data_IF_332257703514
#
_entry.id   IF_332257703514
#
_cell.length_a   1.000
_cell.length_b   1.000
_cell.length_c   1.000
_cell.angle_alpha   90.00
_cell.angle_beta   90.00
_cell.angle_gamma   90.00
#
_symmetry.space_group_name_H-M   'P 1'
#
loop_
_entity.id
_entity.type
_entity.pdbx_description
1 polymer ?
#
# COMPACT_ATOMS: atom_id res chain seq x y z
N UNK A 1 1.85 -4.98 20.08
CA UNK A 1 1.50 -4.53 19.28
C UNK A 1 1.75 -4.46 17.69
N UNK A 2 1.53 -5.21 16.82
CA UNK A 2 2.11 -4.81 15.30
C UNK A 2 1.12 -3.20 14.82
N UNK A 3 2.47 -2.95 13.79
CA UNK A 3 2.48 -1.74 13.28
C UNK A 3 2.97 -1.64 11.95
N UNK A 4 1.80 -1.02 11.38
CA UNK A 4 1.89 -0.59 9.70
C UNK A 4 2.73 0.61 9.51
N UNK A 5 3.87 0.61 9.41
CA UNK A 5 4.58 2.17 9.38
C UNK A 5 4.60 2.42 7.78
N UNK A 6 4.41 3.44 7.23
CA UNK A 6 4.56 4.20 6.17
C UNK A 6 5.56 5.13 5.68
N UNK A 7 6.12 4.56 3.95
CA UNK A 7 7.35 5.83 4.04
C UNK A 7 7.06 7.24 3.44
N UNK A 8 7.53 8.00 2.95
CA UNK A 8 7.28 9.36 2.77
C UNK A 8 6.72 9.15 0.89
N UNK A 9 7.13 8.14 0.53
CA UNK A 9 6.51 8.02 -1.10
C UNK A 9 4.90 7.41 -0.74
N UNK A 10 5.18 6.25 0.31
CA UNK A 10 3.73 5.62 0.51
C UNK A 10 2.75 6.88 0.80
N UNK A 11 2.94 7.50 1.78
CA UNK A 11 2.26 8.94 2.24
C UNK A 11 1.91 9.88 0.92
N UNK A 12 3.11 10.12 0.16
CA UNK A 12 2.29 11.26 -1.37
C UNK A 12 1.72 9.96 -1.74
N UNK A 13 2.20 8.53 -1.90
CA UNK A 13 1.07 8.17 -2.66
C UNK A 13 -0.41 8.09 -2.98
N UNK A 14 -0.50 7.88 -1.06
CA UNK A 14 -1.86 8.16 -1.01
C UNK A 14 -2.52 9.37 -0.90
N UNK A 15 -1.81 10.16 -1.02
CA UNK A 15 -2.23 11.89 -0.71
C UNK A 15 -2.52 11.90 -2.72
N UNK A 16 -2.33 11.75 -3.56
CA UNK A 16 -1.97 11.34 -4.76
C UNK A 16 -3.68 10.51 -4.97
N UNK A 17 -3.75 9.79 -4.47
CA UNK A 17 -5.06 8.89 -4.37
C UNK A 17 -6.35 9.47 -4.16
N UNK A 18 -5.81 10.30 -3.08
CA UNK A 18 -7.11 10.97 -2.69
C UNK A 18 -7.36 11.93 -3.52
N UNK A 19 -6.36 12.93 -4.02
CA UNK A 19 -7.08 13.81 -4.68
C UNK A 19 -7.53 13.54 -5.94
N UNK A 20 -6.88 12.38 -6.48
CA UNK A 20 -7.74 11.79 -8.16
C UNK A 20 -8.99 11.44 -7.63
N UNK A 21 -9.11 11.05 -6.69
CA UNK A 21 -10.61 10.18 -6.47
C UNK A 21 -11.46 11.42 -5.94
N UNK A 22 -10.95 12.22 -4.93
CA UNK A 22 -11.72 13.77 -4.71
C UNK A 22 -12.16 14.50 -5.53
N UNK A 23 -11.62 14.73 -6.66
CA UNK A 23 -12.06 15.70 -7.49
C UNK A 23 -13.37 15.25 -7.77
N UNK A 24 -13.75 14.22 -7.97
CA UNK A 24 -15.45 13.93 -8.09
C UNK A 24 -16.09 13.19 -7.60
N UNK A 25 -15.15 12.63 -6.04
CA UNK A 25 -16.22 12.34 -5.13
C UNK A 25 -15.48 12.29 -3.40
N UNK A 26 -15.83 13.18 -3.35
CA UNK A 26 -14.75 13.34 -1.56
C UNK A 26 -14.67 12.05 -0.74
N UNK A 27 -16.20 11.63 -0.47
CA UNK A 27 -16.42 11.01 0.76
C UNK A 27 -16.05 9.68 0.02
N UNK A 28 -16.14 9.25 -1.82
CA UNK A 28 -15.61 8.14 -1.60
C UNK A 28 -13.36 8.19 -1.55
N UNK A 29 -13.25 9.23 -1.75
CA UNK A 29 -11.64 9.81 -1.30
C UNK A 29 -11.62 9.03 0.26
N UNK A 30 -12.22 9.58 1.07
CA UNK A 30 -12.04 9.45 2.20
C UNK A 30 -12.17 7.73 2.53
N UNK A 31 -13.27 7.45 1.93
CA UNK A 31 -13.68 6.16 2.09
C UNK A 31 -12.10 4.91 1.56
N UNK A 32 -11.92 5.25 0.34
CA UNK A 32 -10.27 4.62 0.06
C UNK A 32 -9.48 4.72 0.68
N UNK A 33 -9.30 5.58 1.30
CA UNK A 33 -7.92 6.20 2.09
C UNK A 33 -8.45 5.27 3.63
N UNK A 34 -9.10 5.01 4.03
CA UNK A 34 -10.04 4.54 5.02
C UNK A 34 -9.69 2.45 4.73
N UNK A 35 -10.26 2.43 3.71
CA UNK A 35 -10.06 0.61 3.34
C UNK A 35 -8.53 0.32 3.28
N UNK A 36 -7.63 1.57 2.95
CA UNK A 36 -6.36 0.54 2.36
C UNK A 36 -5.70 1.31 4.00
N UNK A 37 -6.24 1.87 4.75
CA UNK A 37 -5.42 2.27 6.65
C UNK A 37 -5.81 0.72 6.98
N UNK A 38 -7.02 0.22 6.82
CA UNK A 38 -7.65 -1.29 7.23
C UNK A 38 -6.56 -2.35 7.28
N UNK A 39 -6.94 -2.43 5.67
CA UNK A 39 -5.96 -3.27 5.12
C UNK A 39 -4.50 -3.34 5.02
N UNK A 40 -3.93 -2.37 5.57
CA UNK A 40 -2.34 -2.41 6.24
C UNK A 40 -2.17 -2.89 7.62
N UNK A 41 -3.37 -1.94 8.18
CA UNK A 41 -3.72 -2.76 9.56
C UNK A 41 -3.20 -4.31 9.74
N UNK A 42 -4.65 -5.16 9.01
CA UNK A 42 -4.14 -6.41 8.83
C UNK A 42 -3.38 -7.13 8.32
N UNK A 43 -2.69 -6.48 7.18
CA UNK A 43 -1.07 -7.29 7.51
C UNK A 43 -0.02 -7.37 8.37
N UNK A 44 -0.51 -6.30 8.96
CA UNK A 44 0.82 -5.72 9.96
C UNK A 44 0.21 -6.91 11.22
N UNK A 45 -0.96 -7.71 11.19
CA UNK A 45 -0.75 -8.38 12.02
C UNK A 45 -0.85 -9.81 11.45
N UNK A 46 -0.72 -10.29 10.07
CA UNK A 46 -0.76 -10.86 9.24
C UNK A 46 0.18 -10.94 8.45
N UNK A 47 1.80 -10.77 8.34
CA UNK A 47 2.44 -10.18 7.79
C UNK A 47 2.99 -11.14 6.63
N UNK A 48 2.89 -12.30 6.50
CA UNK A 48 2.93 -13.63 5.23
C UNK A 48 2.16 -13.59 4.18
N UNK A 49 0.62 -12.68 4.07
CA UNK A 49 -0.14 -12.93 4.07
C UNK A 49 -0.18 -12.54 2.45
N UNK A 50 0.83 -11.39 2.24
CA UNK A 50 1.18 -10.64 1.02
C UNK A 50 1.38 -11.61 -0.40
N UNK A 51 1.20 -11.53 -1.56
CA UNK A 51 1.94 -12.18 -2.85
C UNK A 51 3.45 -11.74 -2.43
N UNK A 52 4.22 -12.36 -2.98
CA UNK A 52 5.77 -12.15 -2.95
C UNK A 52 6.12 -11.94 -4.54
N UNK A 53 7.18 -10.55 -4.36
CA UNK A 53 7.87 -10.16 -5.60
C UNK A 53 8.97 -10.08 -5.62
N UNK A 54 9.78 -11.24 -5.23
CA UNK A 54 11.16 -11.24 -5.00
C UNK A 54 12.09 -11.20 -6.25
N UNK A 55 11.47 -11.33 -7.31
CA UNK A 55 11.99 -10.69 -8.69
C UNK A 55 11.99 -9.55 -9.13
N UNK A 56 11.45 -8.88 -7.92
CA UNK A 56 11.51 -7.40 -8.02
C UNK A 56 12.29 -6.57 -6.81
N UNK A 57 12.26 -6.76 -5.90
CA UNK A 57 13.20 -6.70 -4.60
C UNK A 57 13.06 -7.71 -3.62
N UNK A 58 14.11 -8.29 -2.82
CA UNK A 58 14.06 -8.89 -2.06
C UNK A 58 13.45 -8.40 -0.97
N UNK A 59 12.22 -9.47 -0.55
CA UNK A 59 11.37 -9.56 0.86
C UNK A 59 9.80 -8.84 0.65
N UNK A 60 10.24 -7.85 -1.05
CA UNK A 60 8.79 -7.23 -1.09
C UNK A 60 7.65 -8.42 -1.02
N UNK A 61 6.41 -7.47 -0.66
CA UNK A 61 5.38 -8.50 -0.82
C UNK A 61 4.35 -7.00 -1.05
N UNK A 62 2.74 -8.07 -0.93
CA UNK A 62 1.72 -6.85 -2.11
C UNK A 62 0.28 -7.58 -1.66
N UNK A 63 -0.45 -6.79 -1.14
CA UNK A 63 -1.69 -7.01 -1.24
C UNK A 63 -2.76 -5.79 -1.35
N UNK A 64 -4.00 -6.28 -2.19
CA UNK A 64 -4.85 -5.40 -3.09
C UNK A 64 -5.96 -5.33 -2.22
N UNK A 65 -6.19 -3.43 -2.23
CA UNK A 65 -7.52 -3.15 -1.53
C UNK A 65 -8.26 -2.21 -3.00
N UNK A 66 -9.20 -2.78 -3.24
CA UNK A 66 -10.26 -2.31 -4.82
C UNK A 66 -8.85 -2.35 -5.79
N UNK A 67 -8.93 -1.19 -6.38
CA UNK A 67 -7.92 -0.81 -7.57
C UNK A 67 -6.65 -0.72 -7.46
N UNK A 68 -6.23 -0.63 -6.02
CA UNK A 68 -4.99 -0.29 -5.57
C UNK A 68 -3.88 -1.40 -5.46
N UNK A 69 -2.80 -1.57 -5.32
CA UNK A 69 -1.90 -2.41 -4.86
C UNK A 69 -1.22 -1.75 -3.70
N UNK A 70 -1.10 -2.61 -2.65
CA UNK A 70 -0.13 -1.79 -1.93
C UNK A 70 0.92 -2.73 -1.59
N UNK A 71 2.44 -2.17 -1.34
CA UNK A 71 3.64 -2.82 -1.73
C UNK A 71 3.92 -2.64 0.08
N UNK A 72 4.90 -3.94 0.58
CA UNK A 72 5.07 -3.45 1.89
C UNK A 72 6.37 -4.89 1.87
N UNK A 73 7.40 -4.06 2.99
CA UNK A 73 8.09 -5.20 3.58
C UNK A 73 7.39 -5.24 4.97
N UNK A 74 8.00 -6.81 5.56
CA UNK A 74 7.75 -7.42 6.45
C UNK A 74 9.14 -6.49 7.94
N UNK A 75 8.98 -5.91 8.48
CA UNK A 75 9.82 -5.25 10.14
C UNK A 75 9.29 -6.51 10.95
N UNK A 76 10.31 -5.56 11.70
CA UNK A 76 10.45 -6.61 13.27
C UNK A 76 9.45 -6.11 14.23
N UNK A 77 8.39 -5.23 14.00
CA UNK A 77 7.08 -5.18 14.97
C UNK A 77 5.94 -5.02 13.77
N UNK A 78 6.01 -5.23 12.55
CA UNK A 78 4.67 -5.24 11.52
C UNK A 78 5.63 -5.25 10.10
N UNK A 79 4.87 -4.06 9.36
CA UNK A 79 5.00 -3.92 8.07
C UNK A 79 5.49 -2.53 7.93
N UNK A 80 6.21 -2.46 6.91
CA UNK A 80 6.32 -1.28 6.28
C UNK A 80 5.80 -1.09 4.79
N UNK A 81 5.32 0.06 4.80
CA UNK A 81 4.30 0.04 3.87
C UNK A 81 5.47 1.28 2.62
N UNK A 82 5.68 1.05 1.01
CA UNK A 82 6.86 1.93 0.69
C UNK A 82 6.15 2.11 -0.66
N UNK A 83 5.01 1.58 -1.17
CA UNK A 83 4.32 1.87 -2.57
C UNK A 83 2.65 1.66 -2.31
N UNK A 84 1.72 2.48 -2.68
CA UNK A 84 0.61 2.22 -3.13
C UNK A 84 -0.03 2.79 -4.28
N UNK A 85 0.24 1.89 -5.22
CA UNK A 85 0.01 1.85 -6.64
C UNK A 85 -1.77 1.33 -6.80
N UNK A 86 -2.20 2.22 -8.04
CA UNK A 86 -3.29 1.83 -8.90
C UNK A 86 -2.38 0.44 -9.55
N UNK A 87 -3.26 -0.44 -9.51
CA UNK A 87 -3.01 -2.04 -10.50
C UNK A 87 -2.57 -1.79 -12.04
N UNK A 88 -2.81 -0.77 -12.57
CA UNK A 88 -2.51 -0.46 -14.11
C UNK A 88 -1.21 0.35 -14.20
N UNK A 89 -0.64 0.50 -12.84
CA UNK A 89 0.81 0.73 -13.09
C UNK A 89 2.47 0.04 -13.68
N UNK A 90 3.09 0.16 -14.11
CA UNK A 90 4.26 -0.82 -14.58
C UNK A 90 4.83 -0.80 -13.51
N UNK A 91 5.19 -1.75 -12.63
CA UNK A 91 5.49 -2.18 -11.12
C UNK A 91 7.08 -2.06 -11.24
N UNK A 92 7.92 -2.54 -12.39
CA UNK A 92 9.13 -2.52 -12.13
C UNK A 92 9.73 -1.16 -12.17
N UNK A 93 9.27 0.01 -13.36
CA UNK A 93 9.41 1.25 -13.40
C UNK A 93 9.51 2.07 -11.63
N UNK A 94 8.12 1.65 -11.04
CA UNK A 94 8.21 2.07 -9.85
C UNK A 94 9.33 1.99 -8.31
N UNK A 95 9.76 0.47 -9.22
CA UNK A 95 10.84 0.12 -7.67
C UNK A 95 12.61 0.27 -8.12
N UNK A 96 12.85 0.83 -9.60
CA UNK A 96 14.23 1.60 -10.24
C UNK A 96 14.49 2.60 -9.73
#
# INVERSE_FOLDING_TARGET
>A
MAHAKRTRQADADLLEIWVHIGENNIEAANAMIRSIGQRCRGCADFPGIGRRHEDIAPGLRSVIEGSYVIYYYVVDDGIEVVRVLHGSRDLPSQFN
#
